data_IF_249507003779
#
_entry.id   IF_249507003779
#
_cell.length_a   1.000
_cell.length_b   1.000
_cell.length_c   1.000
_cell.angle_alpha   90.00
_cell.angle_beta   90.00
_cell.angle_gamma   90.00
#
_symmetry.space_group_name_H-M   'P 1'
#
loop_
_entity.id
_entity.type
_entity.pdbx_description
1 polymer ?
#
# COMPACT_ATOMS: atom_id res chain seq x y z
N UNK A 1 33.35 -11.24 -0.18
CA UNK A 1 33.05 -10.43 1.02
C UNK A 1 32.14 -11.26 1.18
N UNK A 2 31.61 -11.29 2.53
CA UNK A 2 30.53 -12.27 2.98
C UNK A 2 29.15 -11.01 2.94
N UNK A 3 28.39 -11.74 1.91
CA UNK A 3 26.63 -10.57 2.18
C UNK A 3 26.35 -11.36 3.36
N UNK A 4 26.38 -9.39 3.95
CA UNK A 4 25.91 -9.49 5.60
C UNK A 4 24.40 -10.29 5.02
N UNK A 5 23.83 -10.44 6.09
CA UNK A 5 22.69 -11.97 5.69
C UNK A 5 22.12 -10.38 6.59
N UNK A 6 20.99 -9.86 5.95
CA UNK A 6 19.70 -9.01 5.85
C UNK A 6 18.66 -9.47 6.73
N UNK A 7 18.88 -10.43 7.59
CA UNK A 7 17.86 -10.86 8.28
C UNK A 7 17.77 -10.42 9.58
N UNK A 8 16.67 -10.25 9.94
CA UNK A 8 16.66 -9.76 11.16
C UNK A 8 17.17 -10.31 12.73
N UNK A 9 17.19 -9.59 13.57
CA UNK A 9 17.53 -10.57 14.49
C UNK A 9 16.52 -11.11 15.93
N UNK A 10 15.12 -10.89 15.36
CA UNK A 10 14.05 -11.72 15.90
C UNK A 10 13.42 -12.47 15.02
N UNK A 11 13.38 -13.46 14.79
CA UNK A 11 12.47 -14.57 13.93
C UNK A 11 11.49 -15.55 14.65
N UNK A 12 10.44 -16.05 14.12
CA UNK A 12 9.46 -16.84 14.47
C UNK A 12 10.68 -18.18 14.37
N UNK A 13 10.50 -19.11 15.46
CA UNK A 13 10.88 -20.15 16.14
C UNK A 13 10.84 -21.17 14.78
N UNK A 14 11.93 -21.68 14.13
CA UNK A 14 12.09 -22.93 13.02
C UNK A 14 12.33 -22.19 11.68
N UNK A 15 12.99 -20.78 11.65
CA UNK A 15 13.31 -20.06 10.70
C UNK A 15 14.59 -19.70 10.54
N UNK A 16 15.91 -20.09 9.99
CA UNK A 16 17.03 -19.51 10.49
C UNK A 16 17.99 -19.41 9.25
N UNK A 17 16.99 -19.24 7.78
CA UNK A 17 17.73 -19.20 6.56
C UNK A 17 17.67 -17.83 6.29
N UNK A 18 18.96 -17.23 5.76
CA UNK A 18 19.01 -15.81 4.95
C UNK A 18 18.19 -15.43 4.38
N UNK A 19 17.43 -13.81 4.50
CA UNK A 19 16.46 -13.67 3.26
C UNK A 19 16.98 -13.26 2.33
N UNK A 20 16.07 -13.34 1.24
CA UNK A 20 16.63 -13.03 -0.01
C UNK A 20 16.29 -11.52 -0.53
N UNK A 21 17.42 -11.41 -0.67
CA UNK A 21 17.24 -9.72 -1.54
C UNK A 21 16.43 -9.63 -2.81
N UNK A 22 15.29 -8.91 -3.12
CA UNK A 22 14.28 -9.21 -4.73
C UNK A 22 14.23 -7.98 -4.96
N UNK A 23 14.22 -7.47 -6.28
CA UNK A 23 13.82 -6.60 -6.83
C UNK A 23 12.68 -6.54 -7.15
N UNK A 24 11.65 -5.35 -6.77
CA UNK A 24 10.36 -4.75 -7.26
C UNK A 24 10.24 -5.58 -8.76
N UNK A 25 10.84 -4.71 -9.82
CA UNK A 25 10.71 -5.26 -10.82
C UNK A 25 10.21 -7.02 -11.15
N UNK A 26 11.02 -7.51 -10.50
CA UNK A 26 10.92 -9.04 -10.28
C UNK A 26 9.53 -10.01 -9.52
N UNK A 27 9.23 -8.71 -8.76
CA UNK A 27 7.80 -9.49 -7.50
C UNK A 27 6.74 -8.65 -8.14
N UNK A 28 6.83 -7.27 -9.00
CA UNK A 28 5.44 -6.86 -9.12
C UNK A 28 5.08 -6.79 -10.26
N UNK A 29 4.11 -6.10 -10.84
CA UNK A 29 3.90 -6.14 -11.79
C UNK A 29 2.62 -4.83 -12.12
N UNK A 30 2.07 -4.19 -13.10
CA UNK A 30 1.00 -2.77 -13.46
C UNK A 30 -0.07 -3.96 -13.64
N UNK A 31 -1.13 -3.45 -12.62
CA UNK A 31 -2.41 -3.66 -13.00
C UNK A 31 -3.83 -3.41 -13.22
N UNK A 32 -3.15 -1.70 -13.12
CA UNK A 32 -4.53 -0.93 -13.54
C UNK A 32 -4.37 -0.67 -15.29
N UNK A 33 -6.07 -1.31 -15.24
CA UNK A 33 -6.54 -1.20 -16.54
C UNK A 33 -7.68 -0.02 -16.67
N UNK A 34 -7.77 0.81 -17.84
CA UNK A 34 -8.76 1.79 -17.86
C UNK A 34 -9.48 1.61 -17.99
N UNK A 35 -10.88 1.99 -17.29
CA UNK A 35 -12.60 1.85 -17.21
C UNK A 35 -12.68 2.57 -18.35
N UNK A 36 -12.35 1.78 -19.60
CA UNK A 36 -13.13 2.23 -20.96
C UNK A 36 -14.54 2.02 -20.97
N UNK A 37 -15.18 1.19 -20.37
CA UNK A 37 -16.39 1.17 -20.99
C UNK A 37 -17.27 1.85 -19.91
N UNK A 38 -16.70 2.51 -18.78
CA UNK A 38 -17.15 3.31 -17.96
C UNK A 38 -18.32 2.98 -17.08
N UNK A 39 -17.83 1.88 -16.87
CA UNK A 39 -18.51 1.11 -15.28
C UNK A 39 -18.51 1.75 -14.55
N UNK A 40 -20.13 1.56 -13.44
CA UNK A 40 -20.36 2.53 -12.16
C UNK A 40 -19.75 1.91 -11.46
N UNK A 41 -18.47 1.97 -11.11
CA UNK A 41 -17.66 1.65 -9.69
C UNK A 41 -17.33 3.01 -9.07
N UNK A 42 -17.35 2.40 -7.93
CA UNK A 42 -17.39 3.47 -6.92
C UNK A 42 -16.06 4.42 -7.13
N UNK A 43 -15.72 5.26 -6.87
CA UNK A 43 -14.26 6.35 -7.13
C UNK A 43 -13.64 6.55 -5.43
N UNK A 44 -12.31 5.78 -5.25
CA UNK A 44 -11.51 6.19 -4.25
C UNK A 44 -10.57 7.31 -4.87
N UNK A 45 -9.87 7.39 -3.19
CA UNK A 45 -8.90 8.12 -3.37
C UNK A 45 -7.90 7.34 -2.09
N UNK A 46 -6.71 7.91 -2.79
CA UNK A 46 -5.56 6.88 -1.66
C UNK A 46 -5.01 8.10 -0.72
N UNK A 47 -5.38 7.58 0.69
CA UNK A 47 -4.82 8.37 1.57
C UNK A 47 -3.75 8.30 2.01
N UNK A 48 -2.66 8.72 3.32
CA UNK A 48 -1.73 8.20 4.17
C UNK A 48 -2.44 7.84 5.32
N UNK A 49 -3.03 7.80 6.02
CA UNK A 49 -3.88 7.55 7.04
C UNK A 49 -4.76 6.33 6.72
N UNK A 50 -5.50 6.02 5.99
CA UNK A 50 -6.62 5.10 5.53
C UNK A 50 -6.22 4.35 4.65
N UNK A 51 -5.23 4.78 3.37
CA UNK A 51 -5.07 3.99 2.45
C UNK A 51 -6.47 4.47 1.60
N UNK A 52 -7.15 3.26 1.10
CA UNK A 52 -8.59 3.30 0.09
C UNK A 52 -9.52 4.36 1.21
N UNK A 53 -9.95 5.49 0.21
CA UNK A 53 -11.08 6.05 1.37
C UNK A 53 -12.11 6.42 -0.10
N UNK A 54 -13.17 6.22 0.25
CA UNK A 54 -14.24 6.83 -0.68
C UNK A 54 -14.21 7.91 -1.17
N UNK A 55 -14.47 8.76 -2.55
CA UNK A 55 -14.57 10.32 -2.56
C UNK A 55 -15.27 10.44 -2.27
N UNK A 56 -16.99 9.84 -2.21
CA UNK A 56 -17.79 10.80 -1.45
C UNK A 56 -17.67 11.13 -0.17
N UNK A 57 -17.12 10.32 0.74
CA UNK A 57 -16.75 10.42 2.31
C UNK A 57 -16.06 11.38 2.60
N UNK A 58 -14.98 11.71 1.75
CA UNK A 58 -13.89 12.65 1.69
C UNK A 58 -14.00 14.47 0.92
N UNK A 59 -15.37 14.56 0.65
CA UNK A 59 -15.59 15.61 -0.11
C UNK A 59 -17.52 16.04 0.12
N UNK A 60 -17.74 16.47 1.05
CA UNK A 60 -19.10 16.70 1.38
C UNK A 60 -19.78 17.16 0.37
N UNK A 61 -20.62 16.38 -0.11
CA UNK A 61 -21.40 16.26 -1.68
C UNK A 61 -20.82 16.18 -2.88
N UNK A 62 -20.10 15.64 -2.34
CA UNK A 62 -19.01 14.42 -4.30
C UNK A 62 -18.24 15.44 -4.60
N UNK A 63 -18.65 16.18 -4.48
CA UNK A 63 -17.46 17.25 -5.47
C UNK A 63 -18.13 17.14 -7.11
N UNK A 64 -17.44 18.13 -7.60
CA UNK A 64 -17.65 18.49 -9.19
C UNK A 64 -17.13 17.13 -9.65
N UNK A 65 -16.76 15.93 -9.68
CA UNK A 65 -16.11 14.90 -10.06
C UNK A 65 -17.20 13.62 -9.86
N UNK A 66 -18.74 13.61 -9.42
CA UNK A 66 -19.75 12.64 -9.87
C UNK A 66 -19.95 12.00 -10.82
N UNK A 67 -20.18 13.17 -11.62
CA UNK A 67 -20.77 13.06 -13.09
C UNK A 67 -19.53 12.89 -14.36
N UNK A 68 -18.44 13.35 -13.81
CA UNK A 68 -17.10 13.01 -14.51
C UNK A 68 -16.94 11.72 -15.36
N UNK A 69 -16.70 11.85 -16.64
CA UNK A 69 -15.93 10.55 -17.34
C UNK A 69 -14.87 10.29 -16.48
N UNK A 70 -15.23 8.77 -16.01
CA UNK A 70 -14.38 7.77 -15.39
C UNK A 70 -13.78 7.15 -16.33
N UNK A 71 -14.15 6.86 -17.77
CA UNK A 71 -12.93 6.00 -18.81
C UNK A 71 -11.65 5.91 -18.41
N UNK A 72 -10.74 7.04 -18.32
CA UNK A 72 -9.49 7.09 -17.81
C UNK A 72 -8.94 6.91 -16.31
N UNK A 73 -10.08 6.58 -16.02
CA UNK A 73 -9.66 5.95 -14.30
C UNK A 73 -9.11 4.56 -14.70
N UNK A 74 -8.13 4.16 -13.44
CA UNK A 74 -7.59 2.66 -13.19
C UNK A 74 -8.82 1.97 -12.52
N UNK A 75 -9.02 0.50 -13.02
CA UNK A 75 -9.88 -0.05 -12.21
C UNK A 75 -8.95 -0.58 -10.93
N UNK A 76 -9.69 -1.21 -9.84
CA UNK A 76 -7.98 -1.50 -9.10
C UNK A 76 -8.90 -2.71 -8.55
N UNK A 77 -8.60 -4.04 -8.67
CA UNK A 77 -8.88 -5.15 -8.53
C UNK A 77 -8.93 -5.36 -6.45
N UNK A 78 -9.33 -5.97 -5.71
CA UNK A 78 -8.92 -6.91 -4.90
C UNK A 78 -7.66 -6.89 -4.80
N UNK A 79 -6.25 -7.03 -3.73
CA UNK A 79 -5.29 -7.57 -3.17
C UNK A 79 -4.47 -6.54 -4.39
N UNK A 80 -4.36 -5.35 -4.81
CA UNK A 80 -3.73 -4.47 -5.52
C UNK A 80 -3.41 -3.35 -4.76
N UNK A 81 -2.38 -2.90 -4.97
CA UNK A 81 -1.94 -1.95 -4.46
C UNK A 81 -1.86 -0.09 -5.49
N UNK A 82 -1.95 0.82 -4.94
CA UNK A 82 -2.08 1.95 -5.74
C UNK A 82 -1.64 3.44 -5.06
N UNK A 83 -0.56 4.07 -5.65
CA UNK A 83 -0.41 5.45 -5.14
C UNK A 83 -0.38 6.10 -5.91
N UNK A 84 -0.23 7.50 -4.64
CA UNK A 84 -0.48 8.64 -5.58
C UNK A 84 1.30 8.85 -6.00
N UNK A 85 2.39 9.15 -7.18
CA UNK A 85 3.81 9.50 -7.20
C UNK A 85 4.11 10.65 -6.86
N UNK A 86 3.39 11.28 -6.48
CA UNK A 86 3.90 12.92 -6.07
C UNK A 86 3.29 13.03 -4.82
N UNK A 87 2.77 12.34 -4.14
CA UNK A 87 2.42 12.26 -2.83
C UNK A 87 2.53 10.78 -1.87
N UNK A 88 3.69 9.97 -2.32
CA UNK A 88 4.36 8.55 -2.06
C UNK A 88 5.43 9.07 -0.46
N UNK A 89 5.93 10.12 -0.91
CA UNK A 89 6.34 10.56 0.15
C UNK A 89 6.22 11.15 1.76
N UNK A 90 4.71 11.01 1.59
CA UNK A 90 3.94 11.10 2.95
C UNK A 90 2.91 10.01 2.63
N UNK A 91 3.19 9.13 2.33
CA UNK A 91 2.81 7.77 2.56
C UNK A 91 1.06 7.24 2.01
N UNK A 92 1.02 8.21 0.55
CA UNK A 92 -0.25 8.04 -0.21
C UNK A 92 -0.06 7.00 -1.02
N UNK A 93 -0.23 5.62 -0.19
CA UNK A 93 0.08 4.50 -0.64
C UNK A 93 -1.14 3.59 0.08
N UNK A 94 -1.73 2.75 -0.73
CA UNK A 94 -2.91 1.84 0.02
C UNK A 94 -2.72 0.77 -1.11
N UNK A 95 -3.03 -0.55 0.02
CA UNK A 95 -3.68 -2.13 0.02
C UNK A 95 -5.01 -2.14 -0.20
N UNK A 96 -5.75 -2.56 -1.50
CA UNK A 96 -6.54 -3.03 -1.38
C UNK A 96 -7.53 -3.99 -1.16
N UNK A 97 -8.18 -4.05 0.09
CA UNK A 97 -8.64 -5.42 0.81
C UNK A 97 -10.14 -5.05 1.17
N UNK A 98 -11.17 -4.00 0.05
CA UNK A 98 -12.72 -3.98 0.08
C UNK A 98 -13.15 -5.41 -0.67
N UNK A 99 -13.18 -6.48 -1.10
CA UNK A 99 -13.35 -7.04 -1.87
C UNK A 99 -14.16 -6.46 -2.90
N UNK A 100 -14.08 -5.51 -3.52
CA UNK A 100 -14.75 -5.67 -5.14
C UNK A 100 -13.61 -4.53 -5.70
N UNK A 101 -13.81 -4.74 -7.38
CA UNK A 101 -13.35 -3.65 -8.06
C UNK A 101 -13.76 -2.04 -7.30
N UNK A 102 -12.84 -1.46 -7.45
CA UNK A 102 -13.14 0.14 -7.62
C UNK A 102 -12.44 0.93 -8.90
N UNK A 103 -12.21 1.95 -8.73
CA UNK A 103 -11.63 3.15 -9.50
C UNK A 103 -10.53 4.22 -8.63
N UNK A 104 -9.66 4.57 -9.26
CA UNK A 104 -8.70 5.67 -8.81
C UNK A 104 -8.80 6.18 -9.94
N UNK A 105 -8.32 7.71 -9.97
CA UNK A 105 -7.91 8.88 -10.78
C UNK A 105 -6.49 7.93 -11.97
N UNK A 106 -6.65 8.56 -12.99
CA UNK A 106 -5.25 8.33 -13.71
C UNK A 106 -4.04 8.76 -13.64
N UNK A 107 -4.22 9.52 -12.31
CA UNK A 107 -2.68 10.08 -11.71
C UNK A 107 -1.93 9.11 -10.86
N UNK A 108 -3.02 8.04 -10.24
CA UNK A 108 -1.95 6.86 -9.28
C UNK A 108 -1.53 5.81 -10.37
N UNK A 109 -0.47 5.07 -9.61
CA UNK A 109 0.17 4.18 -9.94
C UNK A 109 -0.88 2.95 -9.60
N UNK A 110 -1.07 1.68 -10.10
CA UNK A 110 -1.24 0.39 -9.73
C UNK A 110 -0.73 -0.74 -10.27
N UNK A 111 -0.51 -1.77 -8.98
CA UNK A 111 -0.17 -2.95 -9.73
C UNK A 111 -0.20 -4.07 -8.50
N UNK A 112 0.42 -5.17 -8.80
CA UNK A 112 -0.43 -6.55 -7.48
C UNK A 112 1.35 -6.88 -7.75
N UNK A 113 1.72 -8.10 -6.48
CA UNK A 113 2.86 -8.76 -6.63
C UNK A 113 2.67 -10.23 -6.90
N UNK A 114 3.41 -10.48 -7.42
CA UNK A 114 3.66 -12.51 -7.60
C UNK A 114 3.52 -13.39 -6.71
N UNK A 115 2.64 -14.48 -7.08
CA UNK A 115 2.45 -14.99 -5.78
C UNK A 115 3.48 -15.56 -4.85
N UNK A 116 4.72 -15.63 -5.01
CA UNK A 116 5.40 -15.84 -3.94
C UNK A 116 5.78 -14.82 -3.10
N UNK A 117 5.26 -13.82 -3.03
CA UNK A 117 4.90 -12.60 -2.33
C UNK A 117 3.76 -12.34 -1.41
N UNK A 118 3.65 -12.23 0.31
CA UNK A 118 2.54 -12.07 0.85
C UNK A 118 2.72 -10.37 0.80
N UNK A 119 1.38 -10.01 0.41
CA UNK A 119 0.58 -8.79 0.22
C UNK A 119 1.00 -7.97 1.62
N UNK A 120 0.44 -8.89 3.12
CA UNK A 120 0.18 -7.81 4.26
C UNK A 120 1.76 -7.35 4.51
N UNK A 121 2.73 -8.72 4.29
CA UNK A 121 4.15 -8.42 4.45
C UNK A 121 4.03 -7.06 3.65
N UNK A 122 4.19 -7.30 2.66
CA UNK A 122 4.91 -5.72 1.63
C UNK A 122 3.89 -4.84 2.29
N UNK A 123 2.45 -4.59 2.61
CA UNK A 123 1.48 -3.45 2.79
C UNK A 123 2.58 -2.99 4.19
N UNK A 124 2.91 -3.77 5.28
CA UNK A 124 3.78 -3.47 6.18
C UNK A 124 5.54 -2.51 5.82
N UNK A 125 5.64 -3.61 5.15
CA UNK A 125 7.10 -3.02 4.29
C UNK A 125 7.37 -1.75 3.60
N UNK A 126 5.77 -1.44 3.31
CA UNK A 126 5.82 0.19 2.34
C UNK A 126 5.64 1.31 3.28
N UNK A 127 5.42 0.70 5.07
CA UNK A 127 5.32 1.62 5.89
C UNK A 127 6.43 2.14 6.72
N UNK A 128 7.57 1.03 6.39
CA UNK A 128 8.67 1.40 7.03
C UNK A 128 9.27 2.54 6.79
N UNK A 129 10.78 2.77 7.53
CA UNK A 129 11.65 4.03 7.18
C UNK A 129 12.21 3.55 6.00
N UNK A 130 12.52 2.21 5.74
CA UNK A 130 13.72 1.99 4.63
C UNK A 130 12.69 2.37 2.94
N UNK A 131 11.32 1.86 3.14
CA UNK A 131 10.60 2.18 1.79
C UNK A 131 10.70 3.94 1.55
N UNK A 132 10.70 4.56 2.76
CA UNK A 132 11.20 5.94 3.26
C UNK A 132 12.57 6.36 2.49
N UNK A 133 13.56 5.41 2.74
CA UNK A 133 14.92 5.98 2.16
C UNK A 133 14.84 5.44 0.96
N UNK A 134 14.45 4.47 0.25
CA UNK A 134 14.07 4.14 -1.49
C UNK A 134 13.33 5.00 -2.04
N UNK A 135 12.31 5.82 -1.62
CA UNK A 135 11.99 7.16 -2.55
C UNK A 135 12.51 7.88 -2.05
N UNK A 136 13.11 8.64 -1.45
CA UNK A 136 14.13 9.79 -0.93
C UNK A 136 15.56 9.50 -2.12
N UNK A 137 16.03 8.31 -2.02
CA UNK A 137 17.15 7.97 -3.43
C UNK A 137 16.60 7.97 -4.69
N UNK A 138 15.98 7.50 -4.64
CA UNK A 138 15.32 7.20 -6.31
C UNK A 138 13.76 8.45 -7.04
N UNK A 139 13.09 8.94 -6.25
CA UNK A 139 12.04 10.26 -6.68
C UNK A 139 12.71 11.71 -7.56
N UNK A 140 12.09 11.68 -8.61
CA UNK A 140 12.84 12.56 -9.30
C UNK A 140 12.05 14.12 -9.27
N UNK A 141 12.74 15.17 -10.00
CA UNK A 141 11.33 16.00 -10.37
C UNK A 141 12.29 17.34 -9.57
N UNK A 142 11.68 18.79 -10.47
CA UNK A 142 12.07 19.77 -9.11
C UNK A 142 11.10 20.39 -8.61
N UNK A 143 10.61 21.07 -8.82
CA UNK A 143 9.69 21.61 -7.97
C UNK A 143 8.35 20.76 -6.66
N UNK A 144 8.16 20.10 -7.79
CA UNK A 144 7.45 18.54 -7.55
C UNK A 144 8.21 17.15 -7.23
N UNK A 145 8.44 16.78 -6.65
CA UNK A 145 9.12 15.15 -6.84
C UNK A 145 7.87 14.39 -6.97
N UNK A 146 8.61 13.54 -8.17
CA UNK A 146 7.77 12.02 -8.34
C UNK A 146 8.20 10.65 -8.03
N UNK A 147 7.97 9.90 -7.98
CA UNK A 147 8.14 8.19 -7.55
C UNK A 147 6.99 7.53 -8.33
N UNK A 148 7.42 7.40 -9.91
CA UNK A 148 6.78 6.56 -10.43
C UNK A 148 6.82 5.31 -10.81
N UNK A 149 6.42 4.25 -11.05
CA UNK A 149 6.78 2.42 -11.03
C UNK A 149 7.63 2.17 -11.41
N UNK A 150 8.06 2.81 -12.57
CA UNK A 150 9.52 2.10 -12.78
C UNK A 150 10.87 2.14 -11.87
N UNK A 151 10.06 3.54 -11.13
CA UNK A 151 11.39 4.08 -9.93
C UNK A 151 11.35 2.70 -8.69
N UNK A 152 10.10 2.61 -8.69
CA UNK A 152 9.85 1.43 -7.76
C UNK A 152 10.40 0.24 -8.30
N UNK A 153 10.02 -0.42 -9.65
CA UNK A 153 11.59 -1.19 -10.20
C UNK A 153 12.67 -1.12 -10.03
N UNK A 154 13.04 -0.17 -9.96
CA UNK A 154 14.50 -0.41 -9.36
C UNK A 154 14.73 -0.25 -7.87
N UNK A 155 14.32 -0.34 -7.13
CA UNK A 155 14.80 -0.60 -6.03
C UNK A 155 14.62 -2.27 -5.47
N UNK A 156 15.07 -2.45 -4.44
CA UNK A 156 14.77 -4.13 -3.55
C UNK A 156 14.41 -4.36 -1.85
N UNK A 157 13.82 -5.08 -2.04
CA UNK A 157 13.57 -5.72 -0.19
C UNK A 157 14.02 -6.98 -0.24
N UNK A 158 14.26 -7.18 1.06
CA UNK A 158 15.28 -8.56 1.60
C UNK A 158 13.36 -8.94 2.14
N UNK A 159 13.64 -10.55 1.41
CA UNK A 159 11.88 -10.73 1.87
C UNK A 159 12.44 -12.40 2.28
N UNK A 160 11.84 -12.99 3.53
CA UNK A 160 12.19 -14.70 3.42
C UNK A 160 11.65 -15.41 2.88
N UNK A 161 11.68 -16.98 3.19
CA UNK A 161 10.27 -17.60 2.80
C UNK A 161 9.25 -17.56 2.56
N UNK A 162 8.02 -17.46 1.66
CA UNK A 162 6.68 -17.44 1.88
C UNK A 162 6.09 -17.62 3.13
N UNK A 163 6.22 -18.82 3.53
CA UNK A 163 5.66 -19.61 5.10
C UNK A 163 6.27 -18.33 6.23
N UNK A 164 7.50 -17.63 5.81
CA UNK A 164 7.60 -16.72 6.97
C UNK A 164 6.98 -15.47 6.70
N UNK A 165 6.98 -15.10 5.61
CA UNK A 165 6.46 -14.07 5.15
C UNK A 165 4.90 -13.80 5.23
N UNK A 166 3.89 -14.75 5.46
CA UNK A 166 2.72 -15.21 5.95
C UNK A 166 2.74 -15.34 7.52
N UNK A 167 3.28 -15.70 7.86
CA UNK A 167 3.37 -15.28 9.44
C UNK A 167 3.72 -13.90 10.24
N UNK A 168 4.60 -13.13 9.13
CA UNK A 168 4.88 -12.07 9.88
C UNK A 168 3.75 -11.00 9.66
N UNK A 169 3.24 -11.17 8.28
CA UNK A 169 1.89 -10.12 7.66
C UNK A 169 0.98 -10.42 8.72
N UNK A 170 0.54 -12.14 8.74
CA UNK A 170 -0.52 -12.12 9.98
C UNK A 170 0.07 -11.83 11.37
N UNK A 171 1.09 -11.48 11.92
CA UNK A 171 1.30 -10.88 13.19
C UNK A 171 0.94 -10.00 13.11
N UNK A 172 1.43 -8.81 11.89
CA UNK A 172 1.39 -7.54 12.17
C UNK A 172 -0.24 -6.93 11.92
N UNK A 173 -0.86 -7.76 10.96
CA UNK A 173 -2.31 -7.49 11.07
C UNK A 173 -2.95 -7.58 12.12
N UNK A 174 -2.67 -8.85 12.98
CA UNK A 174 -3.27 -8.73 14.30
C UNK A 174 -2.66 -7.29 15.26
N UNK A 175 -1.55 -7.24 15.39
CA UNK A 175 -1.02 -6.13 16.05
C UNK A 175 -1.93 -4.69 15.55
N UNK A 176 -1.58 -3.83 14.46
CA UNK A 176 -2.56 -3.16 13.96
C UNK A 176 -4.50 -3.24 14.28
N UNK A 177 -4.98 -4.77 14.55
CA UNK A 177 -5.84 -4.62 14.68
C UNK A 177 -6.63 -4.16 16.45
N UNK A 178 -5.46 -4.80 17.00
CA UNK A 178 -5.20 -5.11 18.70
C UNK A 178 -5.23 -3.25 19.12
N UNK A 179 -4.25 -2.85 18.37
CA UNK A 179 -4.44 -0.72 18.37
C UNK A 179 -5.30 -0.35 18.04
N UNK A 180 -6.09 -0.44 16.85
CA UNK A 180 -7.07 -0.19 16.47
C UNK A 180 -8.33 -0.56 17.44
N UNK A 181 -8.41 -1.64 18.10
CA UNK A 181 -9.67 -1.25 19.28
C UNK A 181 -9.50 -1.11 20.44
N UNK A 182 -8.22 -0.83 21.09
CA UNK A 182 -7.41 -0.30 22.27
C UNK A 182 -7.88 1.03 22.09
N UNK A 183 -7.67 2.21 20.32
CA UNK A 183 -8.08 3.53 20.54
C UNK A 183 -9.34 3.68 20.55
N UNK A 184 -10.60 2.89 19.81
CA UNK A 184 -11.53 2.69 20.26
C UNK A 184 -12.38 2.96 21.36
N UNK A 185 -11.77 2.32 22.42
CA UNK A 185 -12.13 1.84 23.43
C UNK A 185 -11.71 3.00 24.14
N UNK A 186 -10.55 3.76 24.38
CA UNK A 186 -10.36 5.18 24.84
C UNK A 186 -10.93 6.19 24.32
N UNK A 187 -11.47 5.99 22.77
CA UNK A 187 -12.51 7.12 22.48
C UNK A 187 -13.72 7.57 23.24
N UNK A 188 -13.96 5.93 23.31
CA UNK A 188 -15.58 5.76 23.95
C UNK A 188 -15.97 5.62 25.40
N UNK A 189 -14.41 5.44 26.23
CA UNK A 189 -14.47 5.69 27.90
C UNK A 189 -14.56 7.01 27.49
N UNK A 190 -13.62 8.15 27.50
CA UNK A 190 -13.47 9.59 27.21
C UNK A 190 -14.64 9.81 26.91
N UNK A 191 -15.80 10.21 26.19
CA UNK A 191 -17.17 10.46 25.91
C UNK A 191 -18.04 10.00 27.54
N UNK A 192 -18.01 9.03 28.08
CA UNK A 192 -18.90 8.96 29.26
C UNK A 192 -18.57 9.48 30.51
N UNK A 193 -17.28 9.94 30.58
CA UNK A 193 -16.61 10.76 31.63
C UNK A 193 -17.16 12.52 31.48
N UNK A 194 -17.18 12.62 30.24
CA UNK A 194 -17.39 14.05 29.95
C UNK A 194 -19.72 14.03 29.57
N UNK A 195 -20.27 13.54 30.26
CA UNK A 195 -21.35 13.62 30.58
C UNK A 195 -21.76 13.51 31.77
#
# INVERSE_FOLDING_TARGET
MTKKSDAPAIRFKGFSDAWEQRKFSDITFPAGEKNRDNLPLESYSITNEHGFVPQDEKFENGGTMREADKRMYYIVSPNSFAYNPARINVGSIGYQNIGKNVIVSSLYEVFKTSEDVDDRLLWHWFKSPDFQKLIMQLQEGGVRLYFYYDKLCMGEVSLPSLEEQRKIGKLFDTLDNLITLHQREHATGDNVRSA
#
